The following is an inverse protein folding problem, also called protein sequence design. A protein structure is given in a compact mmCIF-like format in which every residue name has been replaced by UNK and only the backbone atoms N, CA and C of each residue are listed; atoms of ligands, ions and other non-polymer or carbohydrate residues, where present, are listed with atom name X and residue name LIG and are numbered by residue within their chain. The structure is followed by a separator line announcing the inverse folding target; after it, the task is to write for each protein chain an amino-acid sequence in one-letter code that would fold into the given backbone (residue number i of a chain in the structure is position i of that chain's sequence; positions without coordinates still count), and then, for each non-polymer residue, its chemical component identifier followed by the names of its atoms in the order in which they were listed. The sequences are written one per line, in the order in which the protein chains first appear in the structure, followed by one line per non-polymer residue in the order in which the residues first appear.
data_IF_775214435423
#
_entry.id   IF_775214435423
#
_cell.length_a   1.000
_cell.length_b   1.000
_cell.length_c   1.000
_cell.angle_alpha   90.00
_cell.angle_beta   90.00
_cell.angle_gamma   90.00
#
_symmetry.space_group_name_H-M   'P 1'
#
loop_
_entity.id
_entity.type
_entity.pdbx_description
1 polymer ?
#
# COMPACT_ATOMS: atom_id res chain seq x y z
N UNK A 1 54.12 31.68 -3.41
CA UNK A 1 53.96 30.45 -3.29
C UNK A 1 53.91 29.88 -1.82
N UNK A 2 52.36 29.85 -1.64
CA UNK A 2 51.99 29.00 -0.85
C UNK A 2 50.67 28.55 -0.89
N UNK A 3 50.77 27.45 -1.17
CA UNK A 3 49.43 26.57 -1.38
C UNK A 3 48.59 26.55 -0.45
N UNK A 4 47.10 27.06 -0.29
CA UNK A 4 46.13 27.17 0.41
C UNK A 4 45.43 26.12 -0.06
N UNK A 5 45.79 24.76 0.51
CA UNK A 5 44.81 23.71 0.40
C UNK A 5 43.60 23.91 0.41
N UNK A 6 42.84 23.20 -0.19
CA UNK A 6 41.32 23.14 -0.24
C UNK A 6 40.73 22.15 0.84
N UNK A 7 40.25 22.50 1.92
CA UNK A 7 39.89 21.70 2.22
C UNK A 7 38.41 20.55 1.73
N UNK A 8 38.40 19.65 1.79
CA UNK A 8 37.15 18.58 0.85
C UNK A 8 35.83 18.89 1.99
N UNK A 9 34.99 18.91 1.29
CA UNK A 9 33.45 18.58 2.14
C UNK A 9 33.80 17.43 2.90
N UNK A 10 33.60 17.71 3.65
CA UNK A 10 34.03 16.77 4.62
C UNK A 10 32.06 16.37 5.18
N UNK A 11 31.72 15.35 5.02
CA UNK A 11 30.47 15.25 6.17
C UNK A 11 28.45 15.26 4.98
N UNK A 12 29.03 14.66 3.98
CA UNK A 12 27.51 14.34 3.97
C UNK A 12 27.22 12.80 4.28
N UNK A 13 27.11 13.00 5.62
CA UNK A 13 26.71 12.13 6.68
C UNK A 13 26.00 10.74 6.19
N UNK A 14 26.61 9.37 5.68
CA UNK A 14 25.95 8.62 5.63
C UNK A 14 25.01 8.46 6.84
N UNK A 15 23.49 8.73 6.42
CA UNK A 15 22.38 8.21 7.45
C UNK A 15 22.62 7.17 7.34
N UNK A 16 22.83 6.45 8.05
CA UNK A 16 22.68 4.97 8.31
C UNK A 16 21.22 4.85 7.64
N UNK A 17 21.22 4.17 7.23
CA UNK A 17 19.75 3.36 6.66
C UNK A 17 19.37 2.77 7.45
N UNK A 18 18.67 3.34 8.73
CA UNK A 18 17.25 2.73 9.58
C UNK A 18 16.69 1.97 8.74
N UNK A 19 17.58 0.63 8.81
CA UNK A 19 16.61 -0.48 7.86
C UNK A 19 14.98 -0.25 8.91
N UNK A 20 14.23 -0.44 8.04
CA UNK A 20 12.73 0.48 8.45
C UNK A 20 12.06 -0.90 9.37
N UNK A 21 12.44 -2.18 9.45
CA UNK A 21 12.66 -3.37 10.72
C UNK A 21 13.73 -3.46 11.67
N UNK A 22 13.16 -2.80 12.58
CA UNK A 22 13.94 -3.48 13.79
C UNK A 22 14.76 -4.75 14.18
N UNK A 23 16.34 -4.60 13.69
CA UNK A 23 17.08 -5.89 13.24
C UNK A 23 17.03 -6.85 14.14
N UNK A 24 16.27 -6.97 15.05
CA UNK A 24 15.44 -8.48 15.31
C UNK A 24 15.15 -9.20 13.90
N UNK A 25 16.01 -10.89 13.60
CA UNK A 25 15.98 -11.21 12.87
C UNK A 25 14.59 -11.41 12.59
N UNK A 26 13.63 -11.06 11.88
CA UNK A 26 12.35 -11.76 11.15
C UNK A 26 12.66 -12.40 10.34
N UNK A 27 12.11 -13.77 9.97
CA UNK A 27 12.51 -14.67 8.92
C UNK A 27 11.19 -14.14 7.98
N UNK A 28 11.95 -13.84 6.57
CA UNK A 28 11.33 -13.45 5.80
C UNK A 28 9.53 -13.73 5.50
N UNK A 29 9.19 -15.17 6.02
CA UNK A 29 8.15 -16.28 6.23
C UNK A 29 6.87 -14.90 7.10
N UNK A 30 7.50 -14.78 8.53
CA UNK A 30 6.84 -13.82 9.57
C UNK A 30 6.74 -12.18 8.43
N UNK A 31 7.46 -12.02 8.16
CA UNK A 31 6.91 -10.18 7.40
C UNK A 31 6.36 -10.50 6.34
N UNK A 32 6.12 -11.68 5.59
CA UNK A 32 4.77 -11.78 4.66
C UNK A 32 3.89 -12.46 5.39
N UNK A 33 3.98 -12.68 6.22
CA UNK A 33 2.42 -13.29 6.80
C UNK A 33 2.13 -11.87 7.76
N UNK A 34 2.74 -11.46 8.69
CA UNK A 34 2.08 -10.34 9.01
C UNK A 34 1.83 -8.98 8.32
N UNK A 35 2.56 -9.01 7.07
CA UNK A 35 1.93 -7.87 6.28
C UNK A 35 0.79 -8.03 5.73
N UNK A 36 0.17 -9.44 5.08
CA UNK A 36 -0.66 -9.76 4.79
C UNK A 36 -2.06 -9.83 5.63
N UNK A 37 -1.66 -10.79 7.38
CA UNK A 37 -2.86 -9.97 7.83
C UNK A 37 -2.78 -8.55 8.33
N UNK A 38 -2.21 -7.94 8.52
CA UNK A 38 -2.29 -6.74 8.35
C UNK A 38 -3.44 -6.13 7.52
N UNK A 39 -2.61 -6.29 6.01
CA UNK A 39 -3.20 -5.53 5.05
C UNK A 39 -4.67 -6.03 4.91
N UNK A 40 -5.14 -8.03 5.76
CA UNK A 40 -6.45 -8.01 5.08
C UNK A 40 -7.30 -6.97 6.54
N UNK A 41 -6.99 -6.68 7.68
CA UNK A 41 -7.34 -6.15 8.88
C UNK A 41 -7.96 -4.76 8.80
N UNK A 42 -7.10 -3.95 7.98
CA UNK A 42 -6.97 -2.64 7.02
C UNK A 42 -7.94 -2.55 6.36
N UNK A 43 -7.85 -3.44 5.44
CA UNK A 43 -8.97 -3.78 3.86
C UNK A 43 -10.43 -4.31 5.05
N UNK A 44 -10.52 -4.71 5.67
CA UNK A 44 -11.90 -5.38 6.16
C UNK A 44 -12.82 -3.97 6.81
N UNK A 45 -11.88 -3.11 7.59
CA UNK A 45 -12.29 -1.93 8.30
C UNK A 45 -12.29 -1.07 7.29
N UNK A 46 -11.85 -0.65 5.88
CA UNK A 46 -11.89 0.58 5.41
C UNK A 46 -12.92 0.04 4.12
N UNK A 47 -13.21 -1.26 4.25
CA UNK A 47 -14.12 -2.15 3.01
C UNK A 47 -15.18 -0.79 2.75
N UNK A 48 -16.02 -0.59 4.00
CA UNK A 48 -17.42 -0.27 3.35
C UNK A 48 -17.37 1.81 3.04
N UNK A 49 -16.18 1.80 3.14
CA UNK A 49 -15.48 3.68 2.57
C UNK A 49 -15.29 3.47 0.92
N UNK A 50 -14.56 1.94 1.22
CA UNK A 50 -14.09 1.72 -0.50
C UNK A 50 -15.12 1.17 -1.24
N UNK A 51 -15.85 0.57 -0.83
CA UNK A 51 -17.59 0.35 -1.75
C UNK A 51 -18.39 1.55 -1.72
N UNK A 52 -18.42 2.68 -1.02
CA UNK A 52 -19.35 3.85 -1.27
C UNK A 52 -18.18 4.34 -1.93
N UNK A 53 -17.14 4.64 -2.21
CA UNK A 53 -16.51 5.53 -3.23
C UNK A 53 -16.55 5.28 -4.88
N UNK A 54 -16.42 3.70 -4.86
CA UNK A 54 -16.41 2.70 -5.60
C UNK A 54 -17.91 2.91 -6.54
N UNK A 55 -18.91 2.89 -5.67
CA UNK A 55 -20.54 3.34 -6.34
C UNK A 55 -20.64 4.44 -6.89
N UNK A 56 -20.09 5.35 -5.89
CA UNK A 56 -20.35 6.95 -6.23
C UNK A 56 -19.48 7.18 -7.79
N UNK A 57 -18.42 6.51 -8.05
CA UNK A 57 -17.88 7.05 -9.11
C UNK A 57 -18.65 6.26 -10.21
N UNK A 58 -18.93 5.18 -9.95
CA UNK A 58 -19.48 4.11 -10.82
C UNK A 58 -20.91 4.68 -11.39
N UNK A 59 -21.44 5.34 -10.65
CA UNK A 59 -23.11 6.37 -10.93
C UNK A 59 -23.05 7.50 -11.41
N UNK A 60 -21.24 8.26 -11.43
CA UNK A 60 -21.33 9.30 -11.85
C UNK A 60 -21.66 10.64 -11.07
N UNK A 61 -21.11 10.14 -9.56
CA UNK A 61 -20.56 11.40 -8.59
C UNK A 61 -21.48 12.05 -7.75
N UNK A 62 -23.10 11.94 -8.27
CA UNK A 62 -23.84 12.93 -7.96
C UNK A 62 -24.93 12.29 -7.40
N UNK A 63 -24.93 10.44 -7.75
CA UNK A 63 -26.20 9.75 -7.01
C UNK A 63 -25.56 8.91 -5.41
N UNK A 64 -26.25 9.16 -4.49
CA UNK A 64 -25.26 8.45 -3.36
C UNK A 64 -26.74 7.21 -3.45
N UNK A 65 -25.55 6.08 -3.87
CA UNK A 65 -26.09 4.74 -3.56
C UNK A 65 -27.50 4.80 -2.25
N UNK A 66 -28.39 3.82 -2.05
CA UNK A 66 -28.95 3.56 -0.76
C UNK A 66 -28.07 2.50 -0.15
N UNK A 67 -27.32 2.54 0.90
CA UNK A 67 -26.61 2.16 1.77
C UNK A 67 -27.27 1.48 2.62
N UNK A 68 -27.05 0.20 2.15
CA UNK A 68 -27.68 -1.28 3.25
C UNK A 68 -26.21 -1.76 3.42
N UNK A 69 -26.22 -2.38 4.66
CA UNK A 69 -24.75 -3.37 4.88
C UNK A 69 -24.43 -4.46 4.04
N UNK A 70 -25.03 -5.05 3.20
CA UNK A 70 -25.27 -5.99 2.26
C UNK A 70 -24.22 -5.60 1.29
N UNK A 71 -25.06 -3.97 0.79
CA UNK A 71 -24.37 -3.59 -0.16
C UNK A 71 -22.74 -3.19 -0.12
N UNK A 72 -22.77 -2.60 1.04
CA UNK A 72 -20.96 -2.18 1.72
C UNK A 72 -20.06 -3.88 2.07
N UNK A 73 -20.65 -4.79 2.42
CA UNK A 73 -20.44 -5.94 2.16
C UNK A 73 -19.47 -6.35 0.51
N UNK A 74 -20.50 -5.59 0.22
CA UNK A 74 -20.01 -6.87 -1.31
C UNK A 74 -18.07 -6.71 -1.79
N UNK A 75 -18.18 -7.80 -2.59
CA UNK A 75 -16.51 -8.17 -2.85
C UNK A 75 -15.56 -7.66 -1.43
N UNK A 76 -16.21 -8.15 -0.60
CA UNK A 76 -14.90 -8.17 0.68
C UNK A 76 -14.48 -9.52 0.46
N UNK A 77 -14.43 -10.74 0.42
CA UNK A 77 -13.55 -11.82 0.35
C UNK A 77 -12.71 -11.19 -0.77
N UNK A 78 -13.24 -10.81 -1.98
CA UNK A 78 -11.88 -10.61 -2.56
C UNK A 78 -10.78 -9.06 -2.63
N UNK A 79 -12.03 -8.71 -1.72
CA UNK A 79 -10.73 -7.31 -1.10
C UNK A 79 -9.54 -7.91 -0.12
N UNK A 80 -10.44 -9.08 0.45
CA UNK A 80 -9.20 -10.01 1.65
C UNK A 80 -8.38 -10.32 1.15
N UNK A 81 -8.78 -11.13 0.33
CA UNK A 81 -7.45 -12.01 -0.84
C UNK A 81 -6.59 -11.21 -1.31
N UNK A 82 -7.45 -9.80 -2.59
CA UNK A 82 -6.20 -8.85 -2.85
C UNK A 82 -5.22 -8.08 -1.77
N UNK A 83 -5.71 -7.91 -0.58
CA UNK A 83 -5.19 -7.00 0.34
C UNK A 83 -3.80 -8.53 0.79
N UNK A 84 -4.02 -9.46 1.32
CA UNK A 84 -3.28 -10.55 1.65
C UNK A 84 -2.43 -10.81 0.70
N UNK A 85 -2.45 -10.49 -0.68
CA UNK A 85 -1.60 -10.82 -1.41
C UNK A 85 -0.89 -9.70 -1.92
N UNK A 86 -1.48 -8.69 -1.75
CA UNK A 86 -0.36 -7.43 -2.79
C UNK A 86 0.59 -7.18 -1.21
N UNK A 87 -0.16 -6.81 -0.02
CA UNK A 87 0.57 -6.65 1.02
C UNK A 87 1.68 -8.00 1.47
N UNK A 88 1.44 -8.94 1.30
CA UNK A 88 2.65 -10.21 1.07
C UNK A 88 3.65 -9.95 0.22
N UNK A 89 3.30 -9.78 -1.63
CA UNK A 89 4.54 -9.58 -2.12
C UNK A 89 4.51 -8.90 -2.68
N UNK A 90 4.23 -7.30 -2.24
CA UNK A 90 4.35 -5.89 -2.19
C UNK A 90 6.07 -5.82 -1.29
N UNK A 91 5.75 -5.82 0.48
CA UNK A 91 6.28 -5.69 1.21
C UNK A 91 7.50 -6.76 1.17
N UNK A 92 7.28 -7.83 0.95
CA UNK A 92 8.18 -9.50 0.52
C UNK A 92 9.24 -8.77 0.05
N UNK A 93 8.71 -8.47 -1.59
CA UNK A 93 9.70 -7.87 -2.99
C UNK A 93 10.04 -6.84 -2.36
N UNK A 94 9.71 -5.72 -1.87
CA UNK A 94 10.58 -4.37 -1.40
C UNK A 94 11.68 -4.72 -0.92
N UNK A 95 11.89 -5.55 0.76
CA UNK A 95 12.37 -6.03 1.53
C UNK A 95 13.99 -6.88 1.22
N UNK A 96 13.23 -8.14 0.06
CA UNK A 96 14.34 -8.92 -0.49
C UNK A 96 15.20 -7.95 -1.84
N UNK A 97 14.28 -6.75 -2.04
CA UNK A 97 15.31 -6.15 -2.96
C UNK A 97 16.08 -5.29 -2.13
N UNK A 98 15.81 -4.47 -1.41
CA UNK A 98 16.45 -4.34 -0.09
C UNK A 98 17.94 -4.87 -0.33
N UNK A 99 17.72 -6.50 0.46
CA UNK A 99 18.50 -7.30 1.28
C UNK A 99 19.69 -7.27 -0.36
N UNK A 100 19.21 -7.60 -1.14
CA UNK A 100 20.14 -7.75 -2.29
C UNK A 100 20.89 -6.52 -3.33
N UNK A 101 20.64 -5.11 -2.16
CA UNK A 101 21.87 -4.09 -2.33
C UNK A 101 20.91 -2.85 -3.33
N UNK A 102 19.82 -3.04 -4.10
CA UNK A 102 19.00 -1.85 -4.29
C UNK A 102 18.83 -0.73 -3.59
N UNK A 103 18.74 -0.06 -4.01
CA UNK A 103 18.79 1.42 -3.86
C UNK A 103 17.13 1.72 -3.58
N UNK A 104 16.64 2.80 -2.68
CA UNK A 104 15.23 2.14 -1.98
C UNK A 104 14.02 2.64 -3.00
N UNK A 105 14.70 3.26 -4.22
CA UNK A 105 14.21 3.57 -5.31
C UNK A 105 13.80 2.24 -6.27
N UNK A 106 14.90 2.34 -6.38
CA UNK A 106 15.01 0.79 -7.47
C UNK A 106 14.31 0.00 -6.81
N UNK A 107 14.17 -0.98 -5.35
CA UNK A 107 13.42 -1.78 -4.86
C UNK A 107 12.12 -1.51 -4.89
N UNK A 108 11.81 -0.05 -4.74
CA UNK A 108 10.22 0.43 -5.13
C UNK A 108 9.17 -0.30 -6.52
N UNK A 109 10.33 0.23 -7.47
CA UNK A 109 10.21 0.46 -8.34
C UNK A 109 10.09 -1.39 -9.16
N UNK A 110 11.03 -2.34 -8.71
CA UNK A 110 11.17 -3.45 -8.79
C UNK A 110 10.00 -4.50 -8.26
N UNK A 111 9.74 -3.71 -6.93
CA UNK A 111 8.73 -4.12 -5.82
C UNK A 111 7.04 -4.10 -7.29
N UNK A 112 6.85 -2.90 -7.48
CA UNK A 112 5.53 -2.37 -8.29
C UNK A 112 5.13 -3.18 -9.43
N UNK A 113 6.04 -4.01 -10.01
CA UNK A 113 5.77 -4.90 -10.82
C UNK A 113 4.76 -6.36 -10.42
N UNK A 114 5.20 -7.15 -9.47
CA UNK A 114 4.43 -7.95 -9.16
C UNK A 114 3.36 -7.74 -8.31
N UNK A 115 3.50 -6.27 -7.94
CA UNK A 115 1.98 -5.92 -6.99
C UNK A 115 1.23 -5.33 -8.27
N UNK A 116 1.26 -4.67 -9.34
CA UNK A 116 0.48 -4.54 -10.07
C UNK A 116 -0.31 -5.81 -10.90
N UNK A 117 0.63 -6.79 -11.21
CA UNK A 117 0.16 -7.83 -11.60
C UNK A 117 -0.62 -8.40 -11.15
N UNK A 118 -0.59 -8.82 -9.70
CA UNK A 118 -1.66 -9.78 -9.20
C UNK A 118 -2.93 -8.80 -8.52
N UNK A 119 -2.78 -7.16 -8.20
CA UNK A 119 -3.44 -6.05 -7.64
C UNK A 119 -5.00 -5.70 -9.03
N UNK A 120 -4.22 -5.62 -10.34
CA UNK A 120 -5.00 -5.46 -11.44
C UNK A 120 -6.04 -6.24 -11.27
N UNK A 121 -5.86 -7.47 -11.74
CA UNK A 121 -7.21 -8.74 -11.79
C UNK A 121 -8.02 -8.41 -10.72
N UNK A 122 -7.47 -8.57 -9.51
CA UNK A 122 -8.15 -8.58 -8.77
C UNK A 122 -8.74 -6.96 -7.89
N UNK A 123 -8.70 -6.46 -8.27
CA UNK A 123 -9.42 -5.17 -8.29
C UNK A 123 -10.31 -4.85 -9.12
N UNK A 124 -10.44 -4.90 -9.96
CA UNK A 124 -11.09 -5.36 -11.36
C UNK A 124 -12.40 -6.04 -10.94
N UNK A 125 -11.79 -7.54 -10.63
CA UNK A 125 -13.34 -8.78 -9.84
C UNK A 125 -13.49 -7.90 -8.68
N UNK A 126 -13.22 -6.92 -7.58
CA UNK A 126 -13.65 -6.81 -6.81
C UNK A 126 -14.62 -5.25 -6.78
N UNK A 127 -13.79 -4.21 -7.64
CA UNK A 127 -14.59 -3.42 -8.05
C UNK A 127 -15.96 -3.51 -9.40
N UNK A 128 -16.16 -4.44 -10.19
CA UNK A 128 -17.31 -5.32 -10.55
C UNK A 128 -18.53 -5.93 -9.49
N UNK A 129 -17.74 -6.70 -8.73
CA UNK A 129 -18.75 -6.64 -7.19
C UNK A 129 -19.68 -6.03 -6.54
N UNK A 130 -18.57 -5.22 -6.34
CA UNK A 130 -19.06 -4.00 -5.94
C UNK A 130 -20.22 -3.39 -5.96
N UNK A 131 -20.26 -2.95 -7.57
CA UNK A 131 -21.35 -2.43 -8.35
C UNK A 131 -22.32 -3.63 -8.65
N UNK A 132 -22.37 -5.08 -8.48
CA UNK A 132 -23.18 -5.92 -8.78
C UNK A 132 -22.98 -6.20 -10.23
N UNK A 133 -21.84 -6.13 -10.82
CA UNK A 133 -21.76 -6.12 -11.92
C UNK A 133 -20.81 -7.46 -12.11
N UNK A 134 -20.73 -8.76 -13.31
CA UNK A 134 -19.86 -9.97 -13.69
C UNK A 134 -18.30 -9.36 -14.34
N UNK A 135 -17.86 -9.66 -13.62
CA UNK A 135 -16.06 -10.01 -14.04
C UNK A 135 -15.87 -10.03 -15.64
N UNK A 136 -14.88 -9.52 -16.17
CA UNK A 136 -15.05 -10.10 -17.56
C UNK A 136 -13.17 -9.81 -17.77
N UNK A 137 -13.02 -11.26 -18.73
CA UNK A 137 -11.85 -10.98 -19.06
C UNK A 137 -10.55 -9.87 -19.60
N UNK A 138 -11.08 -9.29 -20.63
CA UNK A 138 -10.83 -7.94 -21.04
C UNK A 138 -10.28 -6.70 -19.79
N UNK A 139 -11.48 -6.83 -18.62
CA UNK A 139 -11.64 -6.01 -17.49
C UNK A 139 -10.28 -6.63 -16.66
N UNK A 140 -9.99 -7.43 -17.05
CA UNK A 140 -9.00 -7.85 -15.69
C UNK A 140 -7.70 -7.74 -16.96
N UNK A 141 -7.59 -7.89 -17.67
CA UNK A 141 -6.05 -7.09 -18.52
C UNK A 141 -5.70 -5.73 -18.81
N UNK A 142 -7.38 -5.13 -19.00
CA UNK A 142 -6.89 -3.69 -18.64
C UNK A 142 -6.38 -3.19 -17.20
N UNK A 143 -6.97 -3.73 -15.76
CA UNK A 143 -6.49 -3.63 -14.68
C UNK A 143 -4.88 -4.10 -14.77
N UNK A 144 -4.36 -4.81 -15.15
CA UNK A 144 -2.98 -5.31 -14.97
C UNK A 144 -2.53 -4.38 -15.10
N UNK A 145 -2.46 -3.70 -16.99
CA UNK A 145 -1.89 -3.11 -17.84
C UNK A 145 -1.88 -2.07 -16.76
N UNK A 146 -2.67 -0.76 -16.46
CA UNK A 146 -2.99 0.01 -16.34
C UNK A 146 -2.32 0.08 -14.76
N UNK A 147 -2.29 -1.02 -13.68
CA UNK A 147 -1.76 -0.61 -12.72
C UNK A 147 -0.17 -1.01 -12.25
N UNK A 148 0.24 -1.85 -13.21
CA UNK A 148 1.98 -1.51 -13.37
C UNK A 148 2.71 -0.25 -13.60
N UNK A 149 1.81 0.20 -14.61
CA UNK A 149 2.33 1.62 -15.12
C UNK A 149 2.02 2.85 -13.56
N UNK A 150 0.90 2.70 -13.05
CA UNK A 150 0.81 3.78 -12.14
C UNK A 150 1.04 3.42 -10.59
N UNK A 151 1.35 2.17 -10.05
CA UNK A 151 1.94 1.71 -9.10
C UNK A 151 3.70 1.81 -9.21
N UNK A 152 4.54 1.50 -10.30
CA UNK A 152 5.63 2.37 -10.48
C UNK A 152 5.65 3.78 -9.88
N UNK A 153 5.17 4.81 -10.31
CA UNK A 153 5.61 6.17 -9.82
C UNK A 153 5.03 6.11 -8.06
N UNK A 154 3.62 6.03 -7.80
CA UNK A 154 3.38 5.24 -7.00
C UNK A 154 4.02 5.30 -5.69
N UNK A 155 4.16 3.82 -6.03
CA UNK A 155 5.41 3.34 -4.98
C UNK A 155 6.66 4.01 -4.63
N UNK A 156 7.40 4.68 -5.21
CA UNK A 156 8.17 5.31 -5.14
C UNK A 156 8.11 6.75 -4.07
N UNK A 157 6.86 7.55 -4.32
CA UNK A 157 6.59 8.39 -3.46
C UNK A 157 6.08 7.65 -2.17
N UNK A 158 5.16 6.81 -2.40
CA UNK A 158 4.80 5.89 -1.13
C UNK A 158 5.84 5.58 0.05
N UNK A 159 6.78 4.49 -0.62
CA UNK A 159 8.15 4.32 0.25
C UNK A 159 8.78 5.29 0.97
N UNK A 160 9.04 6.47 0.34
CA UNK A 160 9.77 7.76 0.05
C UNK A 160 8.87 8.49 1.34
N UNK A 161 8.40 8.57 1.60
CA UNK A 161 6.94 9.48 2.40
C UNK A 161 7.10 8.68 3.83
N UNK A 162 6.81 7.28 3.62
CA UNK A 162 6.93 6.66 4.84
C UNK A 162 8.33 6.43 5.34
N UNK A 163 9.38 6.50 4.65
CA UNK A 163 10.39 6.52 5.28
C UNK A 163 10.96 7.48 5.37
N UNK A 164 10.57 8.21 5.23
CA UNK A 164 11.04 9.95 5.89
C UNK A 164 10.29 10.71 6.84
N UNK A 165 9.21 9.99 7.55
CA UNK A 165 7.86 10.27 8.32
C UNK A 165 8.10 9.15 9.21
N UNK A 166 8.42 8.37 8.91
CA UNK A 166 8.27 6.62 10.21
C UNK A 166 9.23 7.59 11.50
N UNK A 167 8.79 6.76 12.69
CA UNK A 167 9.38 7.15 13.71
C UNK A 167 9.29 5.88 14.97
N UNK A 168 10.08 5.85 15.85
CA UNK A 168 10.39 4.71 16.79
C UNK A 168 8.28 4.73 17.86
N UNK A 169 8.04 5.03 17.49
CA UNK A 169 6.52 4.97 18.04
C UNK A 169 5.38 4.21 17.17
N UNK A 170 4.35 3.51 17.74
CA UNK A 170 3.32 3.08 17.34
C UNK A 170 2.37 3.85 16.67
N UNK A 171 2.58 5.11 17.15
CA UNK A 171 1.37 6.27 16.62
C UNK A 171 2.21 7.09 15.80
N UNK A 172 3.13 7.41 15.78
CA UNK A 172 4.19 7.85 14.51
C UNK A 172 4.12 6.85 13.60
N UNK A 173 4.30 5.58 13.40
CA UNK A 173 4.15 5.10 12.45
C UNK A 173 2.77 5.11 11.81
N UNK A 174 1.79 4.93 12.38
CA UNK A 174 0.40 5.44 11.96
C UNK A 174 0.04 6.81 11.27
N UNK A 175 0.93 7.12 11.75
CA UNK A 175 0.69 8.64 10.84
C UNK A 175 1.29 8.68 9.87
N UNK A 176 3.09 7.99 10.35
CA UNK A 176 3.73 7.83 9.04
C UNK A 176 2.91 7.16 7.45
N UNK A 177 1.97 6.21 8.04
CA UNK A 177 1.33 5.30 7.16
C UNK A 177 0.39 6.42 6.70
N UNK A 178 -0.68 7.49 7.31
CA UNK A 178 -1.73 7.66 7.22
C UNK A 178 -1.14 9.18 6.03
N UNK A 179 0.28 9.61 6.28
CA UNK A 179 1.35 10.38 5.47
C UNK A 179 1.01 9.28 3.81
N UNK A 180 1.91 8.52 3.99
CA UNK A 180 2.27 7.65 3.14
C UNK A 180 0.83 7.19 2.11
N UNK A 181 -0.43 7.42 3.02
CA UNK A 181 -1.45 7.10 2.03
C UNK A 181 -2.06 8.40 1.26
N UNK A 182 -1.93 9.82 1.88
CA UNK A 182 -2.49 10.97 1.73
C UNK A 182 -1.78 11.77 0.81
N UNK A 183 -0.58 11.74 0.86
CA UNK A 183 0.55 12.57 -0.19
C UNK A 183 0.88 11.81 -1.58
N UNK A 184 0.73 10.61 -2.19
CA UNK A 184 0.30 9.90 -3.29
C UNK A 184 -0.60 9.34 -3.73
N UNK A 185 -1.65 9.52 -2.76
CA UNK A 185 -3.57 10.15 -3.09
C UNK A 185 -3.51 11.12 -3.66
N UNK A 186 -3.01 12.48 -3.38
CA UNK A 186 -3.07 13.85 -4.19
C UNK A 186 -2.23 13.74 -4.55
N UNK A 187 -0.79 13.43 -4.96
CA UNK A 187 0.00 13.17 -6.36
C UNK A 187 -0.62 12.91 -7.59
N UNK A 188 -0.83 11.53 -7.24
CA UNK A 188 -1.35 10.50 -8.17
C UNK A 188 -2.92 10.34 -8.82
N UNK A 189 -3.89 11.51 -7.93
CA UNK A 189 -5.32 11.09 -8.14
C UNK A 189 -6.02 11.39 -9.47
N UNK A 190 -4.98 12.31 -10.28
CA UNK A 190 -5.76 12.82 -11.79
C UNK A 190 -5.30 10.94 -12.31
N UNK A 191 -4.18 10.60 -12.27
CA UNK A 191 -3.23 9.45 -12.87
C UNK A 191 -4.84 8.24 -12.56
N UNK A 192 -4.75 7.67 -11.21
CA UNK A 192 -6.12 7.15 -11.07
C UNK A 192 -7.37 7.09 -11.41
N UNK A 193 -7.75 8.35 -11.79
CA UNK A 193 -9.18 8.91 -12.36
C UNK A 193 -9.13 7.94 -13.56
N UNK A 194 -7.92 8.68 -14.38
CA UNK A 194 -7.60 8.17 -16.04
C UNK A 194 -7.68 6.64 -16.14
N UNK A 195 -6.94 5.50 -15.03
CA UNK A 195 -6.96 4.58 -15.10
C UNK A 195 -8.35 4.27 -14.69
N UNK A 196 -9.43 4.24 -13.98
CA UNK A 196 -10.70 4.03 -13.83
C UNK A 196 -11.52 4.19 -15.20
N UNK A 197 -11.09 5.35 -15.63
CA UNK A 197 -12.00 5.57 -16.96
C UNK A 197 -11.29 4.62 -18.23
N UNK A 198 -9.90 4.38 -18.43
CA UNK A 198 -9.28 3.33 -19.14
C UNK A 198 -10.03 2.07 -18.98
N UNK A 199 -9.94 1.34 -17.43
CA UNK A 199 -10.80 0.38 -17.64
C UNK A 199 -12.09 0.50 -17.55
N UNK A 200 -12.72 1.10 -17.41
CA UNK A 200 -14.27 1.83 -17.58
C UNK A 200 -14.61 1.98 -19.34
N UNK A 201 -13.76 1.97 -20.01
CA UNK A 201 -13.86 2.56 -21.30
C UNK A 201 -14.56 3.81 -21.22
N UNK A 202 -14.35 4.77 -20.32
CA UNK A 202 -15.01 5.97 -20.57
C UNK A 202 -14.22 6.89 -21.07
N UNK A 203 -14.41 8.40 -21.84
CA UNK A 203 -13.16 9.18 -21.86
C UNK A 203 -12.14 9.81 -21.57
N UNK A 204 -11.47 9.45 -21.31
CA UNK A 204 -9.97 10.06 -21.00
C UNK A 204 -10.03 11.31 -20.42
N UNK A 205 -10.08 12.05 -19.41
CA UNK A 205 -9.99 13.24 -18.86
C UNK A 205 -9.50 13.42 -17.59
N UNK A 206 -8.47 14.25 -17.55
CA UNK A 206 -8.05 14.38 -16.25
C UNK A 206 -9.10 14.90 -15.46
N UNK A 207 -9.04 14.74 -13.68
CA UNK A 207 -9.70 15.00 -12.91
C UNK A 207 -9.82 15.34 -11.57
N UNK A 208 -10.33 16.32 -10.52
CA UNK A 208 -9.57 15.98 -9.67
C UNK A 208 -11.29 15.83 -8.52
N UNK A 209 -12.31 15.55 -9.44
CA UNK A 209 -13.80 15.55 -8.92
C UNK A 209 -14.12 14.33 -8.21
N UNK A 210 -13.94 14.10 -7.14
CA UNK A 210 -14.23 12.64 -6.26
C UNK A 210 -13.45 12.02 -5.71
N UNK A 211 -12.28 12.93 -5.95
CA UNK A 211 -10.95 12.27 -5.36
C UNK A 211 -10.97 11.94 -3.64
N UNK A 212 -11.31 13.09 -3.02
CA UNK A 212 -11.57 13.26 -1.37
C UNK A 212 -11.88 11.85 -0.37
N UNK A 213 -12.78 10.49 -1.22
CA UNK A 213 -13.13 9.69 -0.97
C UNK A 213 -11.78 8.78 -1.04
N UNK A 214 -11.55 8.21 -2.19
CA UNK A 214 -10.15 7.85 -2.45
C UNK A 214 -8.75 8.04 -1.90
N UNK A 215 -8.67 9.66 -1.52
CA UNK A 215 -7.67 9.67 -0.63
C UNK A 215 -7.93 9.32 0.64
N UNK A 216 -9.14 9.64 1.51
CA UNK A 216 -10.03 9.38 2.69
C UNK A 216 -9.32 7.75 2.61
N UNK A 217 -10.19 6.80 1.88
CA UNK A 217 -9.84 5.77 2.20
C UNK A 217 -8.65 4.98 1.74
N UNK A 218 -7.42 5.76 1.09
CA UNK A 218 -5.69 5.50 1.17
C UNK A 218 -5.52 5.81 2.21
N UNK A 219 -5.40 6.73 2.47
CA UNK A 219 -5.20 7.28 4.23
C UNK A 219 -5.41 6.76 5.47
N UNK A 220 -6.61 6.01 5.36
CA UNK A 220 -6.88 4.88 6.75
C UNK A 220 -6.56 3.95 6.36
N UNK A 221 -6.62 3.55 4.90
CA UNK A 221 -6.03 2.07 4.62
C UNK A 221 -4.40 1.88 5.46
N UNK A 222 -3.75 2.79 4.92
CA UNK A 222 -2.36 2.88 4.93
C UNK A 222 -1.92 2.87 6.36
N UNK A 223 -2.85 3.93 6.83
CA UNK A 223 -2.36 4.24 8.46
C UNK A 223 -3.00 3.15 9.29
N UNK A 224 -3.74 2.58 8.99
CA UNK A 224 -4.12 0.81 9.88
C UNK A 224 -3.55 -0.16 9.22
N UNK A 225 -2.86 -0.05 8.28
CA UNK A 225 -1.59 -1.81 7.78
C UNK A 225 -1.04 -1.16 8.77
N UNK A 226 0.12 -0.11 8.70
CA UNK A 226 1.49 0.19 9.07
C UNK A 226 1.15 -0.03 11.07
N UNK A 227 0.00 0.19 11.46
CA UNK A 227 -0.87 -0.23 12.64
C UNK A 227 -0.18 -1.37 13.32
N UNK A 228 -1.24 -2.20 12.36
CA UNK A 228 -1.68 -3.68 12.94
C UNK A 228 -0.06 -4.33 12.00
N UNK A 229 0.76 -4.04 11.13
CA UNK A 229 1.82 -4.67 11.14
C UNK A 229 2.60 -5.15 11.98
N UNK A 230 3.29 -3.49 12.69
CA UNK A 230 3.85 -3.63 13.51
C UNK A 230 3.26 -3.91 15.27
N UNK A 231 2.26 -3.72 15.63
CA UNK A 231 0.99 -4.63 16.21
C UNK A 231 1.81 -6.46 16.23
N UNK A 232 1.53 -6.84 14.86
CA UNK A 232 1.85 -8.19 14.72
C UNK A 232 3.62 -8.71 14.79
N UNK A 233 3.96 -7.82 14.62
CA UNK A 233 5.44 -8.08 14.61
C UNK A 233 5.86 -8.32 16.11
N UNK A 234 5.42 -7.05 16.88
CA UNK A 234 5.78 -7.13 18.26
C UNK A 234 5.17 -8.53 19.10
N UNK A 235 4.04 -8.66 18.78
CA UNK A 235 3.39 -10.24 18.97
C UNK A 235 4.40 -11.53 18.64
N UNK A 236 4.15 -11.63 17.17
CA UNK A 236 4.85 -12.94 16.59
C UNK A 236 6.30 -12.79 17.94
N UNK A 237 7.14 -12.10 17.84
CA UNK A 237 8.07 -12.37 18.66
C UNK A 237 8.05 -12.31 19.84
N UNK A 238 7.10 -12.28 20.67
CA UNK A 238 7.12 -12.35 22.03
C UNK A 238 6.36 -13.76 22.31
N UNK A 239 5.67 -14.33 20.99
CA UNK A 239 5.43 -15.54 21.19
C UNK A 239 6.49 -16.42 21.26
N UNK A 240 7.66 -16.15 20.03
CA UNK A 240 8.78 -16.86 19.47
C UNK A 240 9.65 -17.10 20.99
N UNK A 241 9.69 -16.29 21.75
CA UNK A 241 10.54 -16.16 23.35
C UNK A 241 9.91 -16.55 24.11
N UNK A 242 8.61 -16.93 24.15
CA UNK A 242 8.06 -17.54 24.81
C UNK A 242 8.76 -19.55 25.54
N UNK A 243 8.79 -19.75 25.03
CA UNK A 243 9.74 -20.98 25.07
C UNK A 243 10.88 -21.11 25.56
N UNK A 244 11.64 -20.17 25.56
CA UNK A 244 13.36 -20.03 25.72
C UNK A 244 12.82 -19.50 27.53
N UNK A 245 11.95 -18.58 27.58
CA UNK A 245 11.68 -18.24 28.78
C UNK A 245 11.03 -19.54 29.89
N UNK A 246 10.03 -20.42 29.63
CA UNK A 246 9.96 -21.28 30.47
C UNK A 246 10.94 -22.57 30.44
N UNK A 247 12.48 -22.51 30.00
CA UNK A 247 13.02 -23.67 30.63
C UNK A 247 14.35 -22.83 31.31
N UNK A 248 13.87 -21.29 31.73
CA UNK A 248 14.71 -20.81 32.45
C UNK A 248 13.76 -21.34 34.15
N UNK A 249 12.95 -21.66 34.34
CA UNK A 249 12.21 -21.65 35.31
C UNK A 249 11.94 -23.16 35.63
#
# INVERSE_FOLDING_TARGET
MENSAGLPPEGLAAKNSTSIVPSTRTSSAQTISCSALAGMAATALTHPIDTWVVHRAALGGNACPRLSVRVLARGLPTALLSAALVYGTMLGAYDSFKLWGFGSVEAAVLAAVPEGLCKGPLEAIKNRQQIGVMPSGAAMARGALSMVLREIPLNVVYFGTYEATTGPSSAQQLMAGCLAGLIPGVAFYPIEAMRVQYVTGTPLRLTYQGGGGFILRGTLQTGLLFYFYERLLVATAVLMRAPELAVVR
#
